data_IF_704243742503
#
_entry.id   IF_704243742503
#
_cell.length_a   1.000
_cell.length_b   1.000
_cell.length_c   1.000
_cell.angle_alpha   90.00
_cell.angle_beta   90.00
_cell.angle_gamma   90.00
#
_symmetry.space_group_name_H-M   'P 1'
#
loop_
_entity.id
_entity.type
_entity.pdbx_description
1 polymer ?
#
# COMPACT_ATOMS: atom_id res chain seq x y z
N UNK A 1 -17.82 -0.64 -16.69
CA UNK A 1 -15.95 -0.27 -16.98
C UNK A 1 -15.62 0.55 -16.12
N UNK A 2 -16.15 2.35 -16.33
CA UNK A 2 -15.89 3.14 -16.00
C UNK A 2 -15.79 3.47 -14.77
N UNK A 3 -16.74 3.14 -14.02
CA UNK A 3 -16.56 3.17 -12.59
C UNK A 3 -16.26 2.78 -11.60
N UNK A 4 -15.14 1.03 -12.47
CA UNK A 4 -14.37 0.30 -11.72
C UNK A 4 -12.79 0.63 -12.17
N UNK A 5 -12.57 1.15 -13.24
CA UNK A 5 -11.79 1.86 -13.82
C UNK A 5 -11.18 3.52 -12.78
N UNK A 6 -12.10 4.49 -12.34
CA UNK A 6 -12.19 5.39 -11.63
C UNK A 6 -12.01 4.88 -10.27
N UNK A 7 -12.17 4.06 -9.64
CA UNK A 7 -12.18 3.26 -8.25
C UNK A 7 -10.71 3.08 -8.28
N UNK A 8 -10.20 2.21 -9.50
CA UNK A 8 -8.79 1.88 -9.36
C UNK A 8 -7.76 2.89 -9.63
N UNK A 9 -8.34 4.12 -10.06
CA UNK A 9 -7.14 5.34 -10.25
C UNK A 9 -7.06 6.16 -8.83
N UNK A 10 -8.30 5.69 -7.81
CA UNK A 10 -8.46 6.53 -6.96
C UNK A 10 -7.42 5.82 -5.89
N UNK A 11 -7.78 4.37 -5.77
CA UNK A 11 -6.62 3.60 -5.10
C UNK A 11 -5.09 3.92 -5.20
N UNK A 12 -4.98 3.93 -6.36
CA UNK A 12 -3.44 4.14 -7.29
C UNK A 12 -2.96 5.50 -6.94
N UNK A 13 -3.85 6.49 -6.78
CA UNK A 13 -4.04 7.68 -6.02
C UNK A 13 -3.49 7.90 -4.45
N UNK A 14 -4.24 6.98 -4.05
CA UNK A 14 -3.72 6.97 -2.37
C UNK A 14 -2.70 6.63 -1.96
N UNK A 15 -2.24 4.96 -2.74
CA UNK A 15 -1.01 4.85 -2.64
C UNK A 15 0.36 5.66 -2.99
N UNK A 16 0.01 6.74 -3.95
CA UNK A 16 1.00 7.63 -4.54
C UNK A 16 1.13 8.71 -3.24
N UNK A 17 0.10 8.72 -2.35
CA UNK A 17 0.24 9.79 -1.53
C UNK A 17 0.35 9.41 -0.37
N UNK A 18 0.97 8.07 -0.02
CA UNK A 18 1.55 7.20 1.16
C UNK A 18 2.83 7.05 0.66
N UNK A 19 3.49 7.04 -0.27
CA UNK A 19 4.69 6.87 -0.62
C UNK A 19 5.57 8.59 -0.53
N UNK A 20 4.62 9.19 -1.02
CA UNK A 20 5.36 10.66 -0.50
C UNK A 20 5.66 10.76 0.84
N UNK A 21 4.15 10.87 1.79
CA UNK A 21 4.69 10.71 2.99
C UNK A 21 6.42 9.32 3.56
N UNK A 22 6.44 8.32 2.73
CA UNK A 22 7.56 7.59 3.10
C UNK A 22 8.90 8.29 2.39
N UNK A 23 8.66 8.66 1.39
CA UNK A 23 9.95 9.81 0.98
C UNK A 23 10.13 11.13 1.44
N UNK A 24 9.50 11.73 2.17
CA UNK A 24 9.34 13.02 3.32
C UNK A 24 9.84 12.23 4.79
N UNK A 25 10.43 10.85 4.93
CA UNK A 25 10.50 10.33 6.08
C UNK A 25 9.78 10.48 7.47
N UNK A 26 8.30 10.17 6.82
CA UNK A 26 7.24 10.24 7.98
C UNK A 26 6.69 8.59 7.62
N UNK A 27 7.58 8.28 8.02
CA UNK A 27 7.59 5.76 7.82
C UNK A 27 5.86 5.98 8.65
N UNK A 28 5.83 6.26 9.87
CA UNK A 28 4.56 6.13 10.78
C UNK A 28 3.14 6.50 9.78
N UNK A 29 2.85 7.51 9.33
CA UNK A 29 1.60 8.08 8.48
C UNK A 29 1.95 7.29 7.56
N UNK A 30 2.79 7.46 6.77
CA UNK A 30 2.57 5.93 5.67
C UNK A 30 2.09 4.30 5.94
N UNK A 31 3.03 3.87 6.75
CA UNK A 31 2.30 2.98 7.27
C UNK A 31 1.05 2.65 7.95
N UNK A 32 0.76 3.60 8.30
CA UNK A 32 -0.74 3.74 9.02
C UNK A 32 -1.98 3.68 7.47
N UNK A 33 -1.51 4.66 6.46
CA UNK A 33 -2.33 4.73 5.68
C UNK A 33 -2.41 3.58 4.79
N UNK A 34 -1.24 2.87 4.04
CA UNK A 34 -1.18 1.77 3.87
C UNK A 34 -1.64 0.46 4.22
N UNK A 35 -1.90 0.65 5.73
CA UNK A 35 -2.88 -0.63 6.39
C UNK A 35 -4.19 -0.48 6.39
N UNK A 36 -4.32 1.19 6.23
CA UNK A 36 -6.17 1.15 6.15
C UNK A 36 -6.61 0.82 4.56
N UNK A 37 -5.85 1.47 3.86
CA UNK A 37 -5.94 0.82 2.17
C UNK A 37 -5.60 -0.61 1.85
N UNK A 38 -4.51 -1.11 2.66
CA UNK A 38 -4.78 -2.82 2.70
C UNK A 38 -5.89 -3.37 3.18
N UNK A 39 -6.43 -2.89 4.22
CA UNK A 39 -7.73 -3.49 5.13
C UNK A 39 -8.42 -3.13 4.11
N UNK A 40 -9.30 -1.92 2.97
CA UNK A 40 -10.39 -1.61 2.28
C UNK A 40 -10.62 -2.63 0.77
N UNK A 41 -8.80 -2.67 0.44
CA UNK A 41 -8.60 -3.89 -0.86
C UNK A 41 -8.98 -5.44 -0.27
N UNK A 42 -8.85 -5.61 0.74
CA UNK A 42 -9.79 -7.22 1.28
C UNK A 42 -8.64 -7.90 0.31
N UNK A 43 -9.06 -9.20 0.58
CA UNK A 43 -8.20 -10.33 -0.11
C UNK A 43 -8.39 -10.43 -1.91
N UNK A 44 -9.56 -9.93 -2.24
CA UNK A 44 -10.23 -9.95 -3.39
C UNK A 44 -9.83 -8.40 -4.42
N UNK A 45 -8.51 -8.11 -3.82
CA UNK A 45 -8.22 -6.91 -4.27
C UNK A 45 -7.70 -7.02 -5.30
N UNK A 46 -7.39 -5.75 -6.43
CA UNK A 46 -6.89 -6.26 -7.62
C UNK A 46 -5.29 -6.14 -7.47
N UNK A 47 -4.52 -7.38 -8.21
CA UNK A 47 -3.53 -8.01 -7.79
C UNK A 47 -2.33 -6.92 -8.28
N UNK A 48 -2.19 -5.55 -8.95
CA UNK A 48 -1.06 -4.97 -8.77
C UNK A 48 -1.31 -3.93 -8.16
N UNK A 49 -2.13 -3.73 -7.27
CA UNK A 49 -2.54 -2.23 -6.18
C UNK A 49 -2.10 -3.41 -5.10
N UNK A 50 -2.63 -4.81 -4.51
CA UNK A 50 -2.04 -5.40 -3.57
C UNK A 50 -0.15 -5.32 -3.46
N UNK A 51 -0.07 -5.67 -4.75
CA UNK A 51 1.38 -5.83 -4.78
C UNK A 51 2.21 -4.59 -4.30
N UNK A 52 1.95 -4.00 -5.42
CA UNK A 52 2.58 -2.15 -5.10
C UNK A 52 2.81 -1.84 -3.59
N UNK A 53 1.23 -2.31 -2.92
CA UNK A 53 0.87 -1.51 -1.27
C UNK A 53 2.01 -2.37 -0.55
N UNK A 54 1.98 -3.58 -0.70
CA UNK A 54 3.07 -5.00 -0.09
C UNK A 54 4.17 -4.36 0.04
N UNK A 55 4.78 -3.84 -1.04
CA UNK A 55 6.20 -3.60 -1.30
C UNK A 55 6.38 -2.83 -0.12
N UNK A 56 5.58 -1.49 -0.64
CA UNK A 56 5.37 -0.01 0.09
C UNK A 56 5.42 0.10 1.54
N UNK A 57 4.35 -1.07 2.19
CA UNK A 57 4.26 -1.28 3.10
C UNK A 57 5.36 -1.62 4.18
N UNK A 58 6.35 -3.31 2.98
CA UNK A 58 7.36 -3.72 3.71
C UNK A 58 8.61 -2.72 4.27
N UNK A 59 9.07 -1.42 3.13
CA UNK A 59 9.63 -0.48 3.28
C UNK A 59 9.48 0.59 4.34
N UNK A 60 8.16 0.33 4.74
CA UNK A 60 8.03 1.25 5.99
C UNK A 60 8.32 0.20 7.33
N UNK A 61 8.79 -0.90 7.36
CA UNK A 61 8.80 -1.48 8.87
C UNK A 61 10.24 -1.19 9.15
N UNK A 62 10.14 -1.17 10.69
CA UNK A 62 11.97 -0.50 11.36
C UNK A 62 12.13 -2.37 11.36
N UNK A 63 11.19 -3.80 11.41
CA UNK A 63 12.23 -4.63 11.87
C UNK A 63 12.23 -5.72 10.06
N UNK A 64 13.42 -6.30 9.80
CA UNK A 64 13.41 -7.04 8.96
C UNK A 64 12.38 -8.18 8.61
N UNK A 65 12.23 -8.75 9.18
CA UNK A 65 10.97 -9.78 9.40
C UNK A 65 9.94 -9.37 9.34
N UNK A 66 9.22 -7.92 9.51
CA UNK A 66 8.27 -7.60 9.55
C UNK A 66 8.04 -6.76 8.25
N UNK A 67 9.43 -6.76 7.46
CA UNK A 67 9.39 -6.45 5.79
C UNK A 67 9.20 -7.48 5.03
N UNK A 68 10.48 -8.55 5.45
CA UNK A 68 10.00 -9.83 4.22
C UNK A 68 9.00 -10.67 4.64
N UNK A 69 7.90 -10.35 5.71
CA UNK A 69 6.22 -10.86 6.16
C UNK A 69 5.63 -10.26 4.70
N UNK A 70 5.55 -8.66 4.70
CA UNK A 70 5.06 -8.24 4.08
C UNK A 70 5.59 -7.60 2.31
N UNK A 71 6.60 -8.40 2.23
CA UNK A 71 7.11 -8.90 0.37
C UNK A 71 6.78 -9.81 0.33
N UNK A 72 6.21 -11.17 0.96
CA UNK A 72 5.98 -12.08 1.05
C UNK A 72 4.70 -12.15 0.38
N UNK A 73 3.42 -11.26 0.88
CA UNK A 73 1.96 -11.25 0.85
C UNK A 73 1.91 -10.59 -0.36
N UNK A 74 3.18 -9.59 -1.03
CA UNK A 74 2.81 -9.40 -2.61
C UNK A 74 2.23 -10.41 -3.69
#
# INVERSE_FOLDING_TARGET
>A
MEQQEASEDAVMTRIGQAIMLLHGGDREEARNRFGALWSELGADGDALHRCTLAHYMADTQDDPGDELAWDLRA
#
